data_IF_771035109439
#
_entry.id   IF_771035109439
#
_cell.length_a   1.000
_cell.length_b   1.000
_cell.length_c   1.000
_cell.angle_alpha   90.00
_cell.angle_beta   90.00
_cell.angle_gamma   90.00
#
_symmetry.space_group_name_H-M   'P 1'
#
loop_
_entity.id
_entity.type
_entity.pdbx_description
1 polymer ?
#
# COMPACT_ATOMS: atom_id res chain seq x y z
N UNK A 1 23.98 28.23 -39.75
CA UNK A 1 23.83 27.90 -37.99
C UNK A 1 22.53 29.36 -37.55
N UNK A 2 21.46 28.27 -37.20
CA UNK A 2 20.16 29.21 -36.85
C UNK A 2 20.85 29.46 -35.07
N UNK A 3 20.94 30.85 -34.98
CA UNK A 3 20.72 31.12 -33.86
C UNK A 3 19.64 31.19 -33.48
N UNK A 4 19.26 30.22 -32.26
CA UNK A 4 17.88 30.66 -31.45
C UNK A 4 17.93 32.20 -30.44
N UNK A 5 16.81 32.50 -31.12
CA UNK A 5 16.84 33.39 -30.05
C UNK A 5 16.19 33.51 -28.27
N UNK A 6 16.03 34.53 -27.76
CA UNK A 6 17.05 34.15 -26.23
C UNK A 6 15.22 33.74 -25.43
N UNK A 7 13.98 34.23 -26.16
CA UNK A 7 12.73 33.79 -26.18
C UNK A 7 12.73 31.99 -26.21
N UNK A 8 13.16 31.66 -27.58
CA UNK A 8 12.97 30.62 -28.04
C UNK A 8 13.80 29.55 -26.90
N UNK A 9 14.86 29.78 -26.71
CA UNK A 9 15.81 29.09 -25.76
C UNK A 9 14.96 28.98 -24.43
N UNK A 10 14.14 29.97 -23.93
CA UNK A 10 13.45 29.79 -22.40
C UNK A 10 12.22 28.97 -22.64
N UNK A 11 11.13 28.84 -23.83
CA UNK A 11 10.49 27.94 -23.81
C UNK A 11 10.80 26.60 -23.87
N UNK A 12 11.86 26.59 -24.58
CA UNK A 12 12.26 25.07 -25.16
C UNK A 12 12.55 24.50 -23.76
N UNK A 13 13.60 25.29 -22.73
CA UNK A 13 13.52 24.91 -21.16
C UNK A 13 12.88 24.29 -20.49
N UNK A 14 11.58 25.31 -20.59
CA UNK A 14 10.56 25.32 -19.56
C UNK A 14 9.56 23.94 -20.05
N UNK A 15 9.16 23.90 -21.38
CA UNK A 15 8.87 22.36 -21.97
C UNK A 15 9.40 21.43 -21.06
N UNK A 16 11.16 21.36 -21.65
CA UNK A 16 11.45 20.20 -20.73
C UNK A 16 11.45 19.28 -19.55
N UNK A 17 11.75 21.18 -18.61
CA UNK A 17 11.37 20.98 -17.67
C UNK A 17 10.08 20.14 -17.15
N UNK A 18 8.76 20.78 -17.42
CA UNK A 18 7.78 20.10 -17.74
C UNK A 18 7.39 18.39 -17.86
N UNK A 19 7.98 18.49 -19.20
CA UNK A 19 8.16 16.68 -19.57
C UNK A 19 8.78 16.21 -18.48
N UNK A 20 9.75 16.42 -18.08
CA UNK A 20 10.79 15.85 -16.63
C UNK A 20 10.29 15.45 -15.92
N UNK A 21 9.80 16.57 -14.84
CA UNK A 21 8.41 17.09 -14.25
C UNK A 21 7.18 16.25 -14.28
N UNK A 22 7.01 15.78 -15.44
CA UNK A 22 5.41 15.07 -15.39
C UNK A 22 5.93 13.31 -15.28
N UNK A 23 6.84 13.08 -15.73
CA UNK A 23 7.68 11.70 -16.30
C UNK A 23 8.03 11.45 -14.40
N UNK A 24 8.39 12.27 -13.28
CA UNK A 24 8.35 11.99 -12.10
C UNK A 24 7.11 12.22 -11.30
N UNK A 25 6.07 12.50 -12.01
CA UNK A 25 4.55 12.44 -11.43
C UNK A 25 3.74 11.25 -11.56
N UNK A 26 4.41 11.03 -13.01
CA UNK A 26 3.49 9.47 -13.47
C UNK A 26 4.44 8.10 -12.94
N UNK A 27 5.42 8.08 -12.24
CA UNK A 27 6.13 6.75 -11.80
C UNK A 27 4.97 6.28 -10.57
N UNK A 28 4.98 5.46 -11.03
CA UNK A 28 3.95 4.30 -10.32
C UNK A 28 4.64 4.29 -8.88
N UNK A 29 3.86 3.46 -7.95
CA UNK A 29 4.36 2.75 -6.44
C UNK A 29 5.38 2.11 -6.56
N UNK A 30 4.99 0.63 -7.75
CA UNK A 30 5.70 -0.25 -8.13
C UNK A 30 7.63 -0.05 -8.35
N UNK A 31 8.08 1.20 -8.82
CA UNK A 31 8.90 1.91 -8.91
C UNK A 31 9.62 1.64 -7.15
N UNK A 32 8.80 1.68 -6.19
CA UNK A 32 9.37 1.53 -4.53
C UNK A 32 8.94 0.30 -3.95
N UNK A 33 7.85 -0.06 -4.23
CA UNK A 33 7.21 -1.30 -3.63
C UNK A 33 6.46 -1.84 -4.73
N UNK A 34 6.70 -3.46 -4.96
CA UNK A 34 6.40 -4.25 -5.19
C UNK A 34 5.26 -4.50 -4.31
N UNK A 35 3.50 -4.57 -5.06
CA UNK A 35 2.12 -5.11 -3.89
C UNK A 35 1.61 -6.31 -3.98
N UNK A 36 2.58 -7.05 -5.25
CA UNK A 36 2.27 -8.28 -5.47
C UNK A 36 0.74 -8.93 -4.80
N UNK A 37 0.34 -9.97 -4.56
CA UNK A 37 -0.38 -10.33 -4.22
C UNK A 37 -0.69 -11.10 -2.58
N UNK A 38 -2.04 -10.27 -2.39
CA UNK A 38 -2.73 -10.77 -1.00
C UNK A 38 -3.74 -11.49 -0.69
N UNK A 39 -3.73 -12.75 0.06
CA UNK A 39 -4.90 -13.64 0.70
C UNK A 39 -4.74 -13.53 2.24
N UNK A 40 -6.06 -13.72 2.09
CA UNK A 40 -6.31 -13.90 3.81
C UNK A 40 -7.05 -15.39 3.95
N UNK A 41 -6.80 -16.48 4.46
CA UNK A 41 -7.23 -17.57 4.91
C UNK A 41 -8.05 -18.04 5.65
N UNK A 42 -9.18 -18.08 5.31
CA UNK A 42 -9.94 -18.57 6.05
C UNK A 42 -10.39 -19.33 7.46
N UNK A 43 -11.23 -18.82 8.62
CA UNK A 43 -10.77 -18.97 9.69
C UNK A 43 -11.75 -19.33 11.02
N UNK A 44 -11.76 -19.90 11.92
CA UNK A 44 -12.86 -20.03 12.32
C UNK A 44 -13.00 -19.06 13.96
N UNK A 45 -13.74 -18.14 14.43
CA UNK A 45 -14.18 -17.11 15.34
C UNK A 45 -13.50 -18.17 16.41
N UNK A 46 -12.25 -17.10 17.21
CA UNK A 46 -11.40 -16.90 17.93
C UNK A 46 -9.94 -17.26 17.55
N UNK A 47 -10.02 -17.68 16.09
CA UNK A 47 -8.68 -18.16 15.92
C UNK A 47 -7.71 -17.15 15.27
N UNK A 48 -6.48 -17.09 15.13
CA UNK A 48 -5.88 -16.30 14.59
C UNK A 48 -6.11 -15.85 12.59
N UNK A 49 -6.35 -15.09 12.34
CA UNK A 49 -6.77 -14.85 10.52
C UNK A 49 -5.10 -14.83 9.72
N UNK A 50 -4.85 -15.54 9.07
CA UNK A 50 -3.60 -15.74 8.81
C UNK A 50 -3.61 -15.13 7.45
N UNK A 51 -2.41 -14.48 7.09
CA UNK A 51 -2.49 -13.44 5.46
C UNK A 51 -1.33 -14.64 4.89
N UNK A 52 -1.39 -14.78 3.69
CA UNK A 52 -0.12 -14.81 2.72
C UNK A 52 0.04 -13.76 1.75
N UNK A 53 1.25 -13.17 1.47
CA UNK A 53 1.25 -12.34 1.17
C UNK A 53 2.76 -12.11 0.58
N UNK A 54 2.59 -12.00 -1.13
CA UNK A 54 3.90 -11.63 -1.84
C UNK A 54 4.19 -10.49 -2.41
N UNK A 55 4.09 -9.38 -1.43
CA UNK A 55 5.01 -8.23 -1.88
C UNK A 55 6.41 -7.61 -1.10
N UNK A 56 6.96 -7.08 -1.43
CA UNK A 56 7.63 -5.93 -0.73
C UNK A 56 8.62 -4.82 -1.42
N UNK A 57 9.23 -4.14 -0.64
CA UNK A 57 10.34 -3.40 -1.04
C UNK A 57 10.90 -3.23 -2.10
N UNK A 58 11.09 -2.74 -3.59
CA UNK A 58 12.10 -2.73 -4.48
C UNK A 58 13.00 -1.93 -4.11
N UNK A 59 13.07 -0.56 -3.20
CA UNK A 59 13.85 0.03 -3.32
C UNK A 59 13.79 0.88 -1.94
N UNK A 60 14.61 1.48 -0.91
CA UNK A 60 14.74 1.73 0.38
C UNK A 60 13.48 3.24 0.20
N UNK A 61 12.30 3.55 0.92
CA UNK A 61 11.22 4.83 0.98
C UNK A 61 11.71 5.25 2.68
N UNK A 62 10.73 5.95 2.75
CA UNK A 62 10.42 6.09 3.55
C UNK A 62 9.00 6.21 3.63
N UNK A 63 7.39 5.48 4.24
CA UNK A 63 6.62 5.22 3.82
C UNK A 63 5.92 5.09 4.84
N UNK A 64 4.28 4.70 4.84
CA UNK A 64 3.27 4.05 5.54
C UNK A 64 2.38 3.29 5.05
N UNK A 65 1.48 2.53 5.92
CA UNK A 65 0.22 1.52 5.04
C UNK A 65 -0.55 1.80 6.05
N UNK A 66 -2.18 1.94 5.25
CA UNK A 66 -3.13 1.46 5.86
C UNK A 66 -3.82 0.11 5.70
N UNK A 67 -4.83 -0.43 6.00
CA UNK A 67 -5.39 -1.52 6.20
C UNK A 67 -6.99 -1.75 6.69
N UNK A 68 -7.67 -1.50 5.44
CA UNK A 68 -9.39 -1.74 6.09
C UNK A 68 -10.13 -2.88 5.75
N UNK A 69 -10.93 -3.65 6.57
CA UNK A 69 -10.96 -4.55 6.55
C UNK A 69 -12.83 -4.50 6.47
N UNK A 70 -13.66 -5.06 5.60
CA UNK A 70 -15.14 -4.83 5.19
C UNK A 70 -15.49 -5.92 5.28
N UNK A 71 -16.88 -5.81 5.93
CA UNK A 71 -18.00 -6.74 5.65
C UNK A 71 -18.65 -6.36 4.07
N UNK A 72 -18.64 -7.88 3.84
CA UNK A 72 -19.01 -8.24 2.16
C UNK A 72 -19.94 -8.01 1.70
N UNK A 73 -21.19 -7.94 2.18
CA UNK A 73 -22.28 -7.81 2.05
C UNK A 73 -22.99 -6.12 2.30
N UNK A 74 -22.57 -5.37 3.55
CA UNK A 74 -22.65 -4.66 4.31
C UNK A 74 -21.95 -3.33 3.61
N UNK A 75 -20.45 -3.55 3.09
CA UNK A 75 -19.58 -2.79 2.73
C UNK A 75 -19.18 -2.09 4.37
N UNK A 76 -19.71 -1.96 5.41
CA UNK A 76 -19.55 -1.73 6.73
C UNK A 76 -18.02 -2.01 6.76
N UNK A 77 -17.54 -0.99 7.60
CA UNK A 77 -16.12 -1.20 8.51
C UNK A 77 -16.09 -1.77 9.35
N UNK A 78 -15.76 -3.34 9.41
CA UNK A 78 -15.10 -3.71 10.41
C UNK A 78 -14.39 -3.83 11.49
N UNK A 79 -12.53 -3.23 10.91
CA UNK A 79 -11.44 -3.07 11.66
C UNK A 79 -10.96 -2.24 10.64
N UNK A 80 -9.87 -1.21 10.83
CA UNK A 80 -9.13 -0.15 10.56
C UNK A 80 -7.76 -0.06 10.96
N UNK A 81 -6.92 -0.84 10.20
CA UNK A 81 -5.41 -0.37 11.03
C UNK A 81 -4.56 0.67 10.25
N UNK A 82 -3.55 1.02 10.85
CA UNK A 82 -2.57 2.05 10.29
C UNK A 82 -1.53 1.80 10.65
N UNK A 83 -0.33 1.94 9.96
CA UNK A 83 0.89 1.98 10.34
C UNK A 83 1.54 3.41 10.94
N UNK A 84 2.61 3.82 11.67
CA UNK A 84 3.15 4.78 11.44
C UNK A 84 4.47 4.99 10.59
N UNK A 85 4.83 6.31 10.38
CA UNK A 85 5.56 6.43 9.03
C UNK A 85 7.06 5.98 9.63
N UNK A 86 8.03 4.53 8.65
CA UNK A 86 9.07 4.07 8.83
C UNK A 86 9.49 4.04 7.21
N UNK A 87 11.05 3.57 7.56
CA UNK A 87 11.66 3.14 6.20
C UNK A 87 11.64 1.96 5.87
N UNK A 88 10.81 1.34 4.87
CA UNK A 88 10.81 0.10 4.22
C UNK A 88 12.32 -0.17 3.71
N UNK A 89 12.88 -1.45 4.25
CA UNK A 89 14.12 -2.13 3.63
C UNK A 89 13.72 -3.27 2.68
N UNK A 90 14.52 -3.35 1.51
CA UNK A 90 14.48 -4.24 0.72
C UNK A 90 15.16 -5.22 1.57
N UNK A 91 13.94 -6.62 1.30
CA UNK A 91 14.45 -8.05 2.10
C UNK A 91 14.12 -7.80 3.29
N UNK A 92 13.56 -6.99 4.37
CA UNK A 92 13.29 -6.88 5.63
C UNK A 92 12.33 -7.74 5.87
N UNK A 93 12.34 -8.50 7.07
CA UNK A 93 11.71 -10.03 7.17
C UNK A 93 10.14 -9.51 7.90
N UNK A 94 9.57 -10.53 7.63
CA UNK A 94 8.23 -10.17 8.14
C UNK A 94 7.86 -11.82 9.20
N UNK A 95 6.83 -12.04 9.55
CA UNK A 95 6.59 -13.07 10.60
C UNK A 95 6.11 -14.15 9.70
N UNK A 96 6.39 -15.58 9.93
CA UNK A 96 5.59 -16.77 9.11
C UNK A 96 5.88 -17.24 10.48
N UNK A 97 4.55 -17.73 10.54
CA UNK A 97 2.71 -17.06 9.54
C UNK A 97 2.85 -15.76 9.99
N UNK A 98 2.49 -15.29 8.72
CA UNK A 98 1.96 -13.48 8.76
C UNK A 98 0.58 -13.53 9.12
N UNK A 99 0.08 -12.41 10.60
CA UNK A 99 -1.32 -12.74 11.24
C UNK A 99 -2.05 -11.13 10.95
N UNK A 100 -2.90 -11.11 10.91
CA UNK A 100 -4.02 -10.28 10.83
C UNK A 100 -3.93 -9.07 11.98
N UNK A 101 -3.49 -9.68 13.40
CA UNK A 101 -3.18 -8.92 14.25
C UNK A 101 -1.50 -8.01 14.08
N UNK A 102 -0.67 -8.50 13.68
CA UNK A 102 0.45 -8.20 13.13
C UNK A 102 0.06 -7.05 12.19
N UNK A 103 -0.42 -7.44 11.49
CA UNK A 103 -0.55 -6.91 9.95
C UNK A 103 -1.41 -5.60 9.94
N UNK A 104 -2.39 -5.22 11.19
CA UNK A 104 -3.04 -4.26 11.67
C UNK A 104 -3.43 -4.16 12.62
N UNK A 105 -1.67 -3.73 13.36
CA UNK A 105 -1.86 -4.06 15.11
C UNK A 105 -2.38 -2.74 16.08
N UNK A 106 -2.56 -1.73 15.03
CA UNK A 106 -3.19 -0.37 15.84
C UNK A 106 -4.89 -0.74 16.18
N UNK A 107 -6.04 -1.56 15.32
CA UNK A 107 -6.66 -2.21 15.54
C UNK A 107 -7.39 -3.31 16.25
N UNK A 108 -7.26 -3.22 17.24
CA UNK A 108 -7.62 -4.37 18.19
C UNK A 108 -8.59 -5.96 17.46
N UNK A 109 -9.86 -5.09 17.06
CA UNK A 109 -10.98 -5.83 16.25
C UNK A 109 -10.26 -6.47 15.20
N UNK A 110 -8.95 -6.23 14.28
CA UNK A 110 -8.40 -6.43 13.19
C UNK A 110 -7.78 -8.14 14.01
N UNK A 111 -8.05 -8.37 15.29
CA UNK A 111 -7.28 -9.32 15.41
C UNK A 111 -8.14 -10.70 15.64
N UNK A 112 -9.59 -10.13 15.71
CA UNK A 112 -10.69 -11.37 16.24
C UNK A 112 -12.08 -10.83 15.57
N UNK A 113 -12.29 -11.03 14.64
CA UNK A 113 -13.52 -10.66 13.80
C UNK A 113 -14.53 -11.77 13.80
N UNK A 114 -15.63 -11.10 13.91
CA UNK A 114 -16.89 -12.56 14.14
C UNK A 114 -17.43 -13.09 13.11
N UNK A 115 -18.11 -13.84 12.98
CA UNK A 115 -18.55 -14.93 11.80
C UNK A 115 -19.44 -14.10 10.81
N UNK A 116 -18.68 -14.04 9.61
CA UNK A 116 -18.93 -13.08 8.95
C UNK A 116 -17.86 -13.29 6.92
N UNK A 117 -18.19 -12.91 5.91
CA UNK A 117 -17.39 -12.68 5.06
C UNK A 117 -16.79 -11.60 4.69
N UNK A 118 -15.91 -11.10 4.58
CA UNK A 118 -14.96 -10.39 4.61
C UNK A 118 -14.02 -9.57 3.33
N UNK A 119 -13.93 -8.22 3.31
CA UNK A 119 -12.94 -8.17 2.58
C UNK A 119 -11.72 -7.44 3.13
N UNK A 120 -10.38 -7.48 2.40
CA UNK A 120 -9.41 -6.65 3.01
C UNK A 120 -8.96 -5.65 2.34
N UNK A 121 -8.44 -4.41 2.50
CA UNK A 121 -7.79 -3.68 1.57
C UNK A 121 -6.76 -3.26 2.03
N UNK A 122 -5.39 -2.87 1.50
CA UNK A 122 -4.10 -2.76 1.91
C UNK A 122 -3.82 -1.57 0.94
N UNK A 123 -3.42 -0.20 1.76
CA UNK A 123 -3.30 0.34 1.26
C UNK A 123 -1.57 1.12 1.12
N UNK A 124 -0.78 1.33 0.34
CA UNK A 124 0.94 1.73 0.86
C UNK A 124 0.72 2.87 0.37
N UNK A 125 1.63 4.26 1.15
CA UNK A 125 2.03 5.81 1.00
C UNK A 125 3.20 5.61 0.69
N UNK A 126 3.84 5.53 0.06
CA UNK A 126 5.12 6.55 -0.59
C UNK A 126 5.45 8.00 -0.08
N UNK A 127 5.95 8.38 0.86
CA UNK A 127 6.44 9.61 1.11
C UNK A 127 7.35 10.30 0.37
N UNK A 128 7.78 11.83 0.52
CA UNK A 128 8.49 12.33 0.28
C UNK A 128 9.27 11.75 -1.70
N UNK A 129 8.80 11.37 -2.61
CA UNK A 129 9.53 10.86 -3.57
C UNK A 129 10.41 11.51 -4.36
N UNK A 130 11.31 11.30 -4.70
CA UNK A 130 12.61 12.09 -5.09
C UNK A 130 12.82 13.30 -4.34
N UNK A 131 13.09 12.85 -3.28
CA UNK A 131 13.19 14.39 -2.14
C UNK A 131 11.95 15.31 -2.05
N UNK A 132 11.20 14.69 -2.28
CA UNK A 132 10.06 15.47 -1.83
C UNK A 132 9.57 16.35 -3.36
N UNK A 133 10.35 16.16 -4.08
CA UNK A 133 9.65 17.37 -5.69
C UNK A 133 8.11 16.51 -5.79
N UNK A 134 7.78 15.67 -5.51
CA UNK A 134 6.45 15.28 -5.81
C UNK A 134 5.88 14.56 -4.94
N UNK A 135 4.41 15.12 -4.68
CA UNK A 135 3.56 14.38 -3.73
C UNK A 135 3.79 12.86 -3.04
N UNK A 136 3.36 12.70 -2.28
CA UNK A 136 2.90 11.29 -1.83
C UNK A 136 2.16 10.02 -2.33
N UNK A 137 2.47 9.22 -3.15
CA UNK A 137 1.50 8.14 -3.80
C UNK A 137 1.55 7.04 -3.18
N UNK A 138 0.63 6.80 -3.31
CA UNK A 138 -0.60 5.72 -2.61
C UNK A 138 -1.05 4.86 -3.84
N UNK A 139 -0.89 3.75 -3.28
CA UNK A 139 -1.61 2.15 -4.24
C UNK A 139 -1.82 1.30 -2.94
N UNK A 140 -3.42 0.65 -3.62
CA UNK A 140 -4.31 0.12 -2.90
C UNK A 140 -3.64 -1.62 -3.63
N UNK A 141 -3.79 -2.73 -2.53
CA UNK A 141 -3.83 -4.16 -2.85
C UNK A 141 -5.31 -4.38 -2.10
N UNK A 142 -6.29 -5.19 -3.11
CA UNK A 142 -8.21 -5.74 -2.20
C UNK A 142 -7.63 -7.14 -2.26
N UNK A 143 -7.50 -8.05 -0.82
CA UNK A 143 -7.72 -9.53 -1.14
C UNK A 143 -8.83 -10.18 -1.99
N UNK A 144 -8.83 -10.66 -2.00
CA UNK A 144 -9.88 -12.24 -2.16
C UNK A 144 -10.98 -11.98 -1.00
N UNK A 145 -11.88 -12.69 -1.55
CA UNK A 145 -13.19 -12.67 -0.17
C UNK A 145 -12.62 -13.52 0.54
N UNK A 146 -13.07 -13.83 2.15
CA UNK A 146 -12.42 -14.77 3.23
C UNK A 146 -13.77 -14.52 4.07
N UNK A 147 -14.02 -16.00 4.76
CA UNK A 147 -14.65 -16.37 5.85
C UNK A 147 -13.95 -16.64 7.13
N UNK A 148 -15.08 -15.94 8.17
CA UNK A 148 -14.84 -16.43 9.10
C UNK A 148 -15.73 -17.41 9.92
N UNK A 149 -15.60 -18.62 9.98
CA UNK A 149 -16.95 -19.69 10.30
C UNK A 149 -17.37 -19.47 11.61
N UNK A 150 -18.14 -19.89 12.22
CA UNK A 150 -19.07 -19.52 13.91
C UNK A 150 -18.06 -20.39 14.03
N UNK A 151 -17.72 -20.38 15.81
CA UNK A 151 -17.00 -21.26 16.66
C UNK A 151 -18.21 -22.48 16.67
N UNK A 152 -17.74 -23.79 16.92
CA UNK A 152 -18.54 -24.68 16.89
C UNK A 152 -18.83 -24.94 19.02
#
# INVERSE_FOLDING_TARGET
>A
MVRLTRKRRFDIALFLFAIFYAALIITPVSWWYELGEIEVIDAREGEPILIVYHGGATREFLGSYSVVVRDFATRGIVCEGRSGRFVYEVGAPRPDPLSMAWWAPSDPRCAALPAGTYVMETCWTVYSPFWGLVPSKTECLRSPAFTIHPKD
#
